data_IF_075839869300
#
_entry.id   IF_075839869300
#
_cell.length_a   1.000
_cell.length_b   1.000
_cell.length_c   1.000
_cell.angle_alpha   90.00
_cell.angle_beta   90.00
_cell.angle_gamma   90.00
#
_symmetry.space_group_name_H-M   'P 1'
#
loop_
_entity.id
_entity.type
_entity.pdbx_description
1 polymer ?
#
# COMPACT_ATOMS: atom_id res chain seq x y z
N UNK A 1 45.13 64.72 -11.11
CA UNK A 1 43.33 63.89 -11.41
C UNK A 1 43.88 62.30 -10.80
N UNK A 2 43.76 61.76 -10.00
CA UNK A 2 43.69 60.56 -10.15
C UNK A 2 42.18 59.41 -10.15
N UNK A 3 42.01 58.61 -10.93
CA UNK A 3 40.82 58.40 -11.42
C UNK A 3 40.64 57.36 -10.65
N UNK A 4 39.33 57.51 -9.43
CA UNK A 4 38.16 56.12 -9.13
C UNK A 4 38.16 55.31 -9.84
N UNK A 5 38.43 54.04 -9.26
CA UNK A 5 37.94 52.83 -9.71
C UNK A 5 36.52 52.34 -9.03
N UNK A 6 35.20 51.92 -9.81
CA UNK A 6 34.13 51.93 -9.30
C UNK A 6 34.09 50.56 -8.73
N UNK A 7 33.86 49.96 -7.11
CA UNK A 7 33.45 49.02 -6.76
C UNK A 7 32.31 48.61 -6.84
N UNK A 8 33.03 47.26 -7.89
CA UNK A 8 31.61 46.12 -7.66
C UNK A 8 31.06 45.66 -6.89
N UNK A 9 29.23 46.10 -6.25
CA UNK A 9 28.27 45.90 -5.54
C UNK A 9 27.93 44.72 -6.08
N UNK A 10 28.52 43.23 -6.41
CA UNK A 10 27.34 42.21 -6.10
C UNK A 10 28.13 41.05 -5.74
N UNK A 11 27.43 40.42 -4.22
CA UNK A 11 28.22 39.46 -3.72
C UNK A 11 27.88 38.51 -4.49
N UNK A 12 29.50 37.64 -4.75
CA UNK A 12 29.61 36.16 -5.15
C UNK A 12 28.83 35.11 -4.86
N UNK A 13 27.65 34.64 -6.00
CA UNK A 13 27.25 33.44 -5.48
C UNK A 13 27.95 32.37 -5.87
N UNK A 14 28.72 32.08 -4.67
CA UNK A 14 29.61 30.47 -4.65
C UNK A 14 28.70 29.71 -5.04
N UNK A 15 28.87 28.99 -5.82
CA UNK A 15 28.58 27.46 -6.83
C UNK A 15 28.16 26.87 -5.65
N UNK A 16 27.02 26.01 -5.49
CA UNK A 16 26.61 25.22 -4.81
C UNK A 16 27.26 24.07 -5.31
N UNK A 17 27.68 23.18 -4.64
CA UNK A 17 28.25 22.05 -4.96
C UNK A 17 27.17 21.41 -5.27
N UNK A 18 27.29 20.29 -6.56
CA UNK A 18 26.66 19.39 -6.92
C UNK A 18 26.17 18.11 -6.02
N UNK A 19 25.92 17.87 -4.77
CA UNK A 19 25.20 16.67 -4.27
C UNK A 19 24.09 16.23 -5.09
N UNK A 20 25.07 15.34 -5.91
CA UNK A 20 25.31 14.27 -6.18
C UNK A 20 23.91 13.27 -5.58
N UNK A 21 22.98 12.59 -6.71
CA UNK A 21 21.56 11.50 -6.00
C UNK A 21 21.95 10.44 -5.18
N UNK A 22 23.16 10.76 -4.06
CA UNK A 22 23.92 9.76 -3.45
C UNK A 22 22.57 9.15 -2.46
N UNK A 23 21.10 9.67 -2.26
CA UNK A 23 20.53 9.61 -1.22
C UNK A 23 19.36 8.30 -1.46
N UNK A 24 19.16 8.13 -2.51
CA UNK A 24 17.89 7.22 -3.50
C UNK A 24 18.47 6.13 -3.45
N UNK A 25 19.60 5.62 -3.81
CA UNK A 25 20.13 3.87 -3.70
C UNK A 25 20.44 3.68 -1.57
N UNK A 26 20.98 4.43 -1.30
CA UNK A 26 21.32 4.01 0.24
C UNK A 26 19.68 4.24 0.75
N UNK A 27 18.75 4.86 1.00
CA UNK A 27 17.70 4.99 1.40
C UNK A 27 16.88 3.32 0.98
N UNK A 28 17.29 3.15 -0.67
CA UNK A 28 16.50 2.05 -1.03
C UNK A 28 17.03 0.68 -0.40
N UNK A 29 18.44 0.83 -0.29
CA UNK A 29 19.30 -0.51 0.19
C UNK A 29 18.98 -0.80 2.23
N UNK A 30 18.47 0.53 2.58
CA UNK A 30 18.42 0.45 4.20
C UNK A 30 16.79 -0.20 4.59
N UNK A 31 16.08 0.32 3.71
CA UNK A 31 15.04 -0.35 3.55
C UNK A 31 14.57 -1.67 3.44
N UNK A 32 15.39 -2.03 2.25
CA UNK A 32 15.74 -3.37 2.19
C UNK A 32 16.46 -4.41 3.15
N UNK A 33 17.43 -3.97 3.97
CA UNK A 33 17.84 -4.74 4.89
C UNK A 33 17.32 -4.74 6.22
N UNK A 34 16.25 -3.55 6.38
CA UNK A 34 14.91 -3.90 7.87
C UNK A 34 13.96 -4.73 7.60
N UNK A 35 13.57 -5.40 5.57
CA UNK A 35 12.83 -6.27 5.61
C UNK A 35 13.55 -7.91 5.42
N UNK A 36 14.47 -7.52 5.23
CA UNK A 36 15.21 -9.32 5.18
C UNK A 36 15.75 -9.53 6.62
N UNK A 37 15.52 -8.92 7.52
CA UNK A 37 15.91 -9.23 8.68
C UNK A 37 15.08 -9.44 9.71
N UNK A 38 13.61 -8.69 9.56
CA UNK A 38 12.81 -8.72 10.34
C UNK A 38 11.41 -9.49 9.41
N UNK A 39 11.62 -10.26 8.31
CA UNK A 39 10.66 -11.07 7.26
C UNK A 39 10.19 -12.05 8.77
N UNK A 40 8.72 -12.30 8.33
CA UNK A 40 8.37 -13.40 8.93
C UNK A 40 9.08 -14.85 8.76
N UNK A 41 9.84 -14.93 7.09
CA UNK A 41 10.17 -16.21 6.62
C UNK A 41 11.75 -16.90 7.18
N UNK A 42 12.34 -15.52 7.31
CA UNK A 42 14.10 -15.49 8.15
C UNK A 42 13.66 -15.68 9.80
N UNK A 43 12.45 -15.30 10.58
CA UNK A 43 12.18 -15.98 11.73
C UNK A 43 12.03 -17.09 12.20
N UNK A 44 10.70 -17.53 10.94
CA UNK A 44 10.38 -18.88 10.96
C UNK A 44 11.60 -19.90 10.28
N UNK A 45 12.43 -19.95 9.58
CA UNK A 45 13.95 -20.57 9.30
C UNK A 45 14.68 -20.58 10.26
N UNK A 46 15.13 -19.59 11.33
CA UNK A 46 15.88 -19.46 12.19
C UNK A 46 15.06 -20.24 13.66
N UNK A 47 13.71 -20.07 13.86
CA UNK A 47 12.99 -21.24 14.76
C UNK A 47 13.06 -22.80 14.19
N UNK A 48 13.28 -23.34 12.93
CA UNK A 48 13.52 -24.46 12.40
C UNK A 48 14.71 -24.80 12.20
N UNK A 49 15.70 -23.92 12.54
CA UNK A 49 17.28 -24.42 12.87
C UNK A 49 17.74 -24.74 14.15
N UNK A 50 16.14 -24.69 15.51
CA UNK A 50 16.42 -24.72 16.79
C UNK A 50 15.62 -25.94 16.89
N UNK A 51 15.21 -26.65 16.12
CA UNK A 51 14.15 -27.80 16.37
C UNK A 51 14.78 -29.12 15.69
N UNK A 52 15.71 -28.79 14.94
CA UNK A 52 15.83 -30.18 14.48
C UNK A 52 17.30 -31.53 14.81
N UNK A 53 17.51 -30.01 16.39
CA UNK A 53 17.78 -31.46 17.75
C UNK A 53 16.17 -32.03 18.46
N UNK A 54 15.41 -32.28 17.99
CA UNK A 54 13.81 -33.20 19.03
C UNK A 54 12.82 -33.16 17.87
N UNK A 55 13.07 -33.80 16.77
CA UNK A 55 11.40 -34.93 16.73
C UNK A 55 11.90 -35.29 15.43
N UNK A 56 12.72 -36.48 15.33
CA UNK A 56 12.69 -37.50 14.74
C UNK A 56 11.13 -38.44 15.36
N UNK A 57 10.17 -38.30 15.29
CA UNK A 57 8.97 -38.77 15.49
C UNK A 57 7.67 -38.48 14.81
N UNK A 58 7.04 -39.74 14.03
CA UNK A 58 5.70 -39.22 14.29
C UNK A 58 5.32 -38.34 13.28
N UNK A 59 4.92 -38.89 12.00
CA UNK A 59 3.99 -39.09 10.44
C UNK A 59 2.28 -38.61 11.27
N UNK A 60 2.04 -38.02 10.15
CA UNK A 60 0.68 -38.38 9.62
C UNK A 60 -0.25 -37.05 9.43
N UNK A 61 -0.26 -36.32 8.69
CA UNK A 61 -1.78 -35.58 8.78
C UNK A 61 -2.02 -34.97 7.06
N UNK A 62 -2.35 -35.31 6.17
CA UNK A 62 -3.70 -35.08 5.64
C UNK A 62 -3.95 -33.41 5.25
N UNK A 63 -3.54 -33.39 3.55
CA UNK A 63 -3.84 -32.00 3.35
C UNK A 63 -5.32 -31.52 3.54
N UNK A 64 -5.58 -30.59 3.63
CA UNK A 64 -6.65 -29.55 3.03
C UNK A 64 -6.64 -28.17 2.61
N UNK A 65 -6.17 -27.90 1.43
CA UNK A 65 -5.69 -26.46 1.26
C UNK A 65 -7.67 -26.04 0.41
N UNK A 66 -7.92 -25.21 1.70
CA UNK A 66 -9.17 -24.69 1.57
C UNK A 66 -8.64 -23.41 1.29
N UNK A 67 -8.52 -22.79 0.30
CA UNK A 67 -8.36 -21.15 0.26
C UNK A 67 -9.60 -20.40 0.29
N UNK A 68 -9.65 -19.37 1.70
CA UNK A 68 -11.12 -18.83 1.52
C UNK A 68 -11.31 -18.53 0.40
N UNK A 69 -12.46 -18.63 -0.43
CA UNK A 69 -13.08 -17.79 -1.47
C UNK A 69 -13.66 -16.37 -1.01
N UNK A 70 -13.00 -15.56 -0.99
CA UNK A 70 -13.23 -14.41 -0.99
C UNK A 70 -14.21 -14.13 -1.95
N UNK A 71 -15.86 -14.02 -1.18
CA UNK A 71 -16.73 -14.13 -1.72
C UNK A 71 -16.91 -12.75 -2.42
N UNK A 72 -16.76 -12.80 -4.21
CA UNK A 72 -16.72 -11.67 -4.95
C UNK A 72 -18.55 -11.39 -4.85
N UNK A 73 -18.41 -10.43 -4.13
CA UNK A 73 -20.48 -10.39 -4.63
C UNK A 73 -20.59 -9.48 -6.02
N UNK A 74 -20.73 -10.81 -6.15
CA UNK A 74 -21.02 -10.66 -8.42
C UNK A 74 -22.71 -10.06 -8.27
N UNK A 75 -22.97 -8.84 -8.27
CA UNK A 75 -23.48 -7.33 -8.32
C UNK A 75 -23.79 -7.10 -9.34
N UNK A 76 -24.26 -7.45 -10.49
CA UNK A 76 -24.69 -6.76 -11.95
C UNK A 76 -24.32 -5.38 -12.38
N UNK A 77 -23.70 -4.94 -13.38
CA UNK A 77 -24.19 -3.25 -13.49
C UNK A 77 -24.30 -1.93 -12.37
N UNK A 78 -24.32 -2.39 -11.66
CA UNK A 78 -24.07 -1.27 -10.44
C UNK A 78 -22.31 -0.77 -9.86
N UNK A 79 -21.83 0.32 -9.79
CA UNK A 79 -20.96 0.75 -9.70
C UNK A 79 -20.83 0.15 -7.96
N UNK A 80 -20.29 -0.99 -7.69
CA UNK A 80 -20.11 -1.60 -6.56
C UNK A 80 -19.68 -0.71 -5.54
N UNK A 81 -20.85 0.06 -4.43
CA UNK A 81 -20.42 0.77 -3.81
C UNK A 81 -20.00 -0.09 -2.35
N UNK A 82 -18.45 0.21 -1.34
CA UNK A 82 -17.76 -0.49 -0.11
C UNK A 82 -19.11 -0.74 0.31
N UNK A 83 -19.43 -1.57 0.93
CA UNK A 83 -19.93 -1.78 1.92
C UNK A 83 -19.44 -2.55 3.60
N UNK A 84 -18.79 -2.09 4.28
CA UNK A 84 -17.96 -2.73 5.45
C UNK A 84 -18.59 -3.97 6.23
N UNK A 85 -17.64 -4.64 5.96
CA UNK A 85 -18.33 -5.73 6.76
C UNK A 85 -18.32 -5.55 8.18
N UNK A 86 -19.38 -6.24 9.14
CA UNK A 86 -18.92 -6.27 10.84
C UNK A 86 -18.34 -7.57 11.21
N UNK A 87 -18.28 -8.64 10.39
CA UNK A 87 -17.21 -9.84 10.90
C UNK A 87 -16.03 -9.09 10.89
N UNK A 88 -15.10 -10.02 11.61
CA UNK A 88 -14.00 -9.53 11.38
C UNK A 88 -12.69 -10.04 10.59
N UNK A 89 -12.05 -9.50 9.88
CA UNK A 89 -11.31 -9.06 8.65
C UNK A 89 -10.06 -10.30 9.22
N UNK A 90 -9.56 -9.93 10.22
CA UNK A 90 -7.98 -10.80 10.75
C UNK A 90 -8.07 -11.79 10.29
N UNK A 91 -7.06 -12.59 9.40
CA UNK A 91 -6.55 -14.28 8.86
C UNK A 91 -5.62 -14.31 9.74
N UNK A 92 -6.36 -15.67 10.56
CA UNK A 92 -5.22 -16.42 11.42
C UNK A 92 -3.90 -16.66 10.72
N UNK A 93 -3.68 -16.89 9.25
CA UNK A 93 -2.56 -17.51 8.43
C UNK A 93 -1.00 -16.79 8.92
N UNK A 94 -0.54 -16.13 9.76
CA UNK A 94 0.92 -15.56 10.19
C UNK A 94 1.23 -15.42 11.40
N UNK A 95 0.50 -16.04 11.95
CA UNK A 95 0.87 -15.32 13.55
C UNK A 95 1.79 -16.75 13.83
N UNK A 96 2.39 -17.60 13.83
CA UNK A 96 3.41 -18.78 13.99
C UNK A 96 2.62 -19.60 15.28
N UNK A 97 3.43 -20.43 15.84
CA UNK A 97 2.90 -21.32 16.27
C UNK A 97 1.79 -21.65 17.25
N UNK A 98 0.30 -21.75 16.66
CA UNK A 98 -0.57 -21.64 17.42
C UNK A 98 -0.94 -23.21 17.95
N UNK A 99 -0.08 -23.17 19.19
CA UNK A 99 -0.56 -24.08 20.56
C UNK A 99 -1.75 -24.00 21.03
N UNK A 100 -2.49 -24.65 20.99
CA UNK A 100 -3.45 -25.00 21.93
C UNK A 100 -3.45 -24.55 23.55
N UNK A 101 -4.57 -23.84 23.99
CA UNK A 101 -5.63 -23.00 23.76
C UNK A 101 -5.37 -21.68 24.01
N UNK A 102 -4.54 -21.03 22.97
CA UNK A 102 -4.06 -19.41 23.09
C UNK A 102 -4.42 -18.48 22.03
N UNK A 103 -5.53 -18.17 21.71
CA UNK A 103 -6.07 -17.20 20.63
C UNK A 103 -5.64 -16.09 21.20
N UNK A 104 -4.82 -14.99 20.34
CA UNK A 104 -4.72 -13.66 21.18
C UNK A 104 -5.83 -12.93 20.06
N UNK A 105 -7.11 -12.44 20.98
CA UNK A 105 -8.17 -12.12 20.23
C UNK A 105 -8.15 -10.25 20.22
N UNK A 106 -6.12 -10.10 20.75
CA UNK A 106 -6.11 -8.79 20.13
C UNK A 106 -5.76 -8.84 18.75
N UNK A 107 -5.04 -9.88 18.53
CA UNK A 107 -4.63 -10.06 17.31
C UNK A 107 -5.60 -10.52 16.02
N UNK A 108 -6.29 -11.22 16.49
CA UNK A 108 -7.35 -12.22 15.27
C UNK A 108 -8.62 -12.03 16.68
N UNK A 109 -9.32 -10.75 17.00
CA UNK A 109 -10.43 -10.87 17.51
C UNK A 109 -11.57 -12.15 16.68
N UNK A 110 -12.63 -12.61 17.39
CA UNK A 110 -13.78 -13.57 17.02
C UNK A 110 -14.77 -13.19 17.50
N UNK A 111 -15.95 -13.22 16.37
CA UNK A 111 -17.49 -12.36 16.66
C UNK A 111 -17.58 -11.47 15.68
N UNK A 112 -19.22 -10.77 16.20
CA UNK A 112 -19.52 -9.43 15.67
C UNK A 112 -18.85 -8.20 15.67
N UNK A 113 -18.04 -7.40 15.55
CA UNK A 113 -17.68 -5.95 15.88
C UNK A 113 -18.60 -4.91 16.09
N UNK A 114 -18.41 -4.14 17.09
CA UNK A 114 -19.29 -3.45 17.79
C UNK A 114 -19.60 -2.12 16.43
N UNK A 115 -20.34 -1.14 16.56
CA UNK A 115 -20.64 -0.22 16.02
C UNK A 115 -19.32 0.80 15.91
N UNK A 116 -18.93 1.11 17.05
CA UNK A 116 -18.05 1.61 17.33
C UNK A 116 -16.18 0.91 17.02
N UNK A 117 -16.21 -0.30 16.77
CA UNK A 117 -15.09 -1.42 16.31
C UNK A 117 -15.32 -1.22 14.77
N UNK A 118 -16.22 -0.63 14.19
CA UNK A 118 -16.24 -0.73 12.65
C UNK A 118 -15.90 0.32 12.33
N UNK A 119 -16.74 1.72 13.01
CA UNK A 119 -16.40 3.38 12.91
C UNK A 119 -14.78 3.49 12.72
N UNK A 120 -14.03 2.52 13.58
CA UNK A 120 -12.31 2.81 13.93
C UNK A 120 -11.91 2.15 12.57
N UNK A 121 -12.41 0.65 12.43
CA UNK A 121 -12.09 0.49 10.57
C UNK A 121 -11.82 1.25 9.32
N UNK A 122 -12.73 2.09 9.33
CA UNK A 122 -13.20 2.66 8.28
C UNK A 122 -12.14 3.34 7.63
N UNK A 123 -11.77 3.67 6.74
CA UNK A 123 -10.62 4.31 5.90
C UNK A 123 -11.34 4.77 4.74
N UNK A 124 -11.09 6.21 4.64
CA UNK A 124 -11.61 6.73 3.62
C UNK A 124 -10.36 7.51 3.31
N UNK A 125 -9.69 7.78 2.12
CA UNK A 125 -8.85 8.51 1.18
C UNK A 125 -8.94 9.26 0.18
N UNK A 126 -8.32 10.53 -0.49
CA UNK A 126 -8.93 11.53 -1.51
C UNK A 126 -7.39 11.81 -1.68
N UNK A 127 -6.87 11.66 -2.91
CA UNK A 127 -6.02 12.23 -3.49
C UNK A 127 -5.70 13.24 -4.61
N UNK A 128 -5.00 14.06 -4.67
CA UNK A 128 -5.14 14.44 -6.31
C UNK A 128 -3.74 14.58 -7.08
N UNK A 129 -3.32 14.40 -7.77
CA UNK A 129 -2.27 14.17 -8.57
C UNK A 129 -2.03 14.01 -10.09
N UNK A 130 -0.78 13.68 -10.42
CA UNK A 130 -0.11 13.22 -12.00
C UNK A 130 -0.69 11.92 -12.06
N UNK A 131 -1.07 11.79 -13.15
CA UNK A 131 -0.60 10.67 -14.06
C UNK A 131 0.19 10.04 -15.08
N UNK A 132 0.74 9.12 -15.64
CA UNK A 132 1.16 9.18 -16.51
C UNK A 132 1.02 7.68 -17.00
N UNK A 133 0.66 7.50 -18.00
CA UNK A 133 0.71 5.83 -18.95
C UNK A 133 1.82 5.63 -20.19
N UNK A 134 2.37 4.64 -19.41
CA UNK A 134 3.53 4.09 -20.27
C UNK A 134 3.16 2.56 -21.24
N UNK A 135 4.01 2.08 -22.06
CA UNK A 135 3.99 1.04 -22.41
C UNK A 135 4.07 0.21 -21.17
N UNK A 136 3.78 -1.25 -21.46
CA UNK A 136 4.28 -2.33 -20.51
C UNK A 136 5.44 -2.35 -20.88
N UNK A 137 6.63 -2.91 -18.85
CA UNK A 137 8.10 -3.29 -19.32
C UNK A 137 8.18 -4.47 -19.73
N UNK A 138 7.21 -5.12 -19.66
CA UNK A 138 7.07 -6.66 -19.78
C UNK A 138 6.50 -7.02 -20.91
N UNK A 139 6.38 -7.96 -21.45
CA UNK A 139 5.66 -8.66 -22.50
C UNK A 139 3.88 -9.11 -22.21
N UNK A 140 4.32 -9.33 -20.85
CA UNK A 140 2.58 -9.69 -19.87
C UNK A 140 1.95 -8.63 -20.10
N UNK A 141 2.56 -7.59 -19.91
CA UNK A 141 1.77 -6.20 -19.73
C UNK A 141 1.41 -4.82 -21.12
N UNK A 142 0.07 -5.04 -21.16
CA UNK A 142 -0.33 -3.92 -22.08
C UNK A 142 0.52 -2.52 -22.21
N UNK A 143 0.13 -2.20 -21.20
CA UNK A 143 0.75 -1.34 -20.48
C UNK A 143 0.51 -0.44 -18.83
N UNK A 144 1.35 0.67 -18.50
CA UNK A 144 1.43 0.41 -17.02
C UNK A 144 0.95 1.93 -17.09
N UNK A 145 0.11 2.37 -15.58
CA UNK A 145 -0.23 3.78 -15.32
C UNK A 145 0.51 3.86 -13.97
N UNK A 146 1.27 5.25 -13.87
CA UNK A 146 1.55 5.90 -12.76
C UNK A 146 1.17 6.73 -12.23
N UNK A 147 1.09 6.92 -11.01
CA UNK A 147 0.16 7.97 -10.63
C UNK A 147 0.85 8.52 -8.88
N UNK A 148 1.08 9.60 -9.07
CA UNK A 148 1.62 10.21 -7.95
C UNK A 148 0.51 11.65 -7.32
N UNK A 149 0.19 11.83 -6.47
CA UNK A 149 -0.56 12.80 -5.55
C UNK A 149 -0.16 13.11 -4.30
N UNK A 150 -1.04 14.02 -3.89
CA UNK A 150 -1.12 14.40 -2.50
C UNK A 150 -2.52 14.45 -1.85
N UNK A 151 -3.13 14.28 -1.01
CA UNK A 151 -4.05 14.21 0.04
C UNK A 151 -4.51 14.15 1.37
N UNK A 152 -5.26 13.65 2.14
CA UNK A 152 -5.79 13.22 3.24
C UNK A 152 -6.67 11.89 3.24
N UNK A 153 -6.36 11.29 4.50
CA UNK A 153 -7.21 10.52 4.91
C UNK A 153 -7.86 10.28 6.60
N UNK A 154 -8.76 9.54 6.73
CA UNK A 154 -9.10 9.54 7.78
C UNK A 154 -8.47 9.12 8.78
N UNK A 155 -7.22 8.52 8.91
CA UNK A 155 -6.37 8.17 10.21
C UNK A 155 -4.96 9.34 9.91
N UNK A 156 -4.64 9.36 8.86
CA UNK A 156 -3.64 10.40 8.75
C UNK A 156 -4.12 11.98 7.79
N UNK A 157 -3.23 13.00 8.48
CA UNK A 157 -4.27 14.23 7.85
C UNK A 157 -3.38 14.57 6.74
N UNK A 158 -2.13 14.50 6.35
CA UNK A 158 -1.27 14.68 5.66
C UNK A 158 -0.47 13.77 4.79
N UNK A 159 -1.46 12.83 3.50
CA UNK A 159 -0.13 12.18 2.74
C UNK A 159 0.11 12.17 1.46
N UNK A 160 1.10 11.59 0.84
CA UNK A 160 1.13 11.16 -0.10
C UNK A 160 0.77 10.17 -0.63
N UNK A 161 0.39 9.75 -2.08
CA UNK A 161 0.40 8.19 -2.64
C UNK A 161 1.09 7.96 -3.73
N UNK A 162 1.66 6.74 -3.94
CA UNK A 162 2.63 6.54 -5.17
C UNK A 162 1.77 5.60 -5.88
N UNK A 163 1.16 4.61 -6.81
CA UNK A 163 0.59 4.31 -7.10
C UNK A 163 1.09 3.65 -8.76
N UNK A 164 1.41 1.99 -8.85
CA UNK A 164 1.14 1.12 -10.16
C UNK A 164 0.23 0.57 -10.38
N UNK A 165 0.09 0.72 -11.83
CA UNK A 165 -0.96 -0.15 -12.24
C UNK A 165 -0.61 -0.74 -13.44
N UNK A 166 -0.45 -1.99 -13.53
CA UNK A 166 -0.13 -3.12 -15.00
C UNK A 166 -1.56 -3.69 -15.49
N UNK A 167 -1.95 -2.96 -16.31
CA UNK A 167 -2.76 -3.54 -17.79
C UNK A 167 -2.26 -5.19 -18.39
N UNK A 168 -2.69 -6.04 -17.68
CA UNK A 168 -2.33 -7.42 -18.42
C UNK A 168 -2.29 -6.87 -19.80
N UNK A 169 -1.32 -7.69 -20.53
CA UNK A 169 -1.62 -8.28 -22.03
C UNK A 169 -2.62 -9.40 -22.60
N UNK A 170 -3.06 -10.44 -21.57
CA UNK A 170 -4.11 -10.87 -22.14
C UNK A 170 -5.22 -10.67 -21.29
N UNK A 171 -6.59 -10.87 -22.08
CA UNK A 171 -7.57 -10.11 -21.46
C UNK A 171 -8.43 -10.99 -20.38
N UNK A 172 -7.94 -12.40 -19.98
CA UNK A 172 -8.01 -13.20 -18.92
C UNK A 172 -7.65 -12.75 -17.92
N UNK A 173 -6.76 -12.25 -17.79
CA UNK A 173 -6.13 -11.52 -16.79
C UNK A 173 -6.76 -10.72 -16.07
N UNK A 174 -6.85 -10.38 -14.50
CA UNK A 174 -6.94 -8.80 -14.32
C UNK A 174 -5.85 -8.38 -14.13
N UNK A 175 -6.64 -6.68 -13.94
CA UNK A 175 -5.55 -5.59 -13.98
C UNK A 175 -5.26 -5.49 -12.67
N UNK A 176 -4.13 -5.82 -12.27
CA UNK A 176 -3.46 -5.35 -10.91
C UNK A 176 -2.47 -4.38 -10.80
N UNK A 177 -2.08 -4.00 -9.66
CA UNK A 177 -0.92 -2.81 -8.87
C UNK A 177 -0.74 -2.56 -7.43
N UNK A 178 -0.03 -2.04 -7.28
CA UNK A 178 0.49 -1.67 -6.06
C UNK A 178 0.57 -0.01 -5.80
N UNK A 179 0.26 0.10 -4.58
CA UNK A 179 0.13 1.66 -4.06
C UNK A 179 0.47 2.03 -2.39
N UNK A 180 1.58 2.53 -2.43
CA UNK A 180 1.52 2.94 -1.27
C UNK A 180 1.27 4.75 -1.09
N UNK A 181 0.79 4.27 0.60
CA UNK A 181 0.23 5.87 1.26
C UNK A 181 1.02 6.37 2.22
N UNK A 182 1.85 7.19 1.89
CA UNK A 182 2.94 7.77 2.95
C UNK A 182 2.38 8.60 4.02
N UNK A 183 2.55 8.70 5.25
CA UNK A 183 2.08 9.68 6.00
C UNK A 183 3.12 10.94 6.25
N UNK A 184 3.09 12.35 6.17
CA UNK A 184 3.51 13.14 6.25
C UNK A 184 3.75 13.88 7.62
N UNK A 185 3.09 13.48 8.87
CA UNK A 185 3.35 13.52 9.63
C UNK A 185 4.42 13.39 10.75
N UNK A 186 5.03 14.63 11.29
CA UNK A 186 6.14 14.53 11.96
C UNK A 186 6.91 13.37 12.45
N UNK A 187 5.96 12.42 12.97
CA UNK A 187 6.56 11.63 13.76
C UNK A 187 5.98 10.34 13.69
N UNK A 188 5.47 9.93 12.65
CA UNK A 188 4.37 8.68 12.44
C UNK A 188 5.04 7.96 11.24
N UNK A 189 6.40 7.85 10.53
CA UNK A 189 6.96 7.14 9.89
C UNK A 189 5.98 5.69 9.35
N UNK A 190 4.51 6.09 9.04
CA UNK A 190 3.48 5.52 9.22
C UNK A 190 3.20 5.12 7.00
N UNK A 191 2.99 3.72 7.23
CA UNK A 191 3.12 3.59 5.15
C UNK A 191 2.33 2.86 5.52
N UNK A 192 1.17 2.83 4.81
CA UNK A 192 0.07 2.11 4.03
C UNK A 192 0.11 1.39 2.44
N UNK A 193 0.88 -0.16 2.51
CA UNK A 193 1.01 -1.27 1.32
C UNK A 193 0.01 -1.34 1.15
N UNK A 194 -0.68 -1.05 -0.38
CA UNK A 194 -1.90 -1.79 -0.92
C UNK A 194 -1.49 -2.93 -2.11
N UNK A 195 -2.08 -3.96 -1.90
CA UNK A 195 -2.14 -4.56 -3.30
C UNK A 195 -3.72 -4.42 -3.88
N UNK A 196 -3.48 -4.40 -5.27
CA UNK A 196 -4.69 -3.90 -5.45
C UNK A 196 -4.90 -5.13 -7.34
N UNK A 197 -6.27 -5.60 -7.15
CA UNK A 197 -6.62 -5.91 -8.04
C UNK A 197 -8.43 -6.12 -8.56
N UNK A 198 -8.58 -5.59 -9.96
CA UNK A 198 -9.45 -5.37 -10.47
C UNK A 198 -9.77 -6.18 -11.62
N UNK A 199 -11.40 -6.26 -12.42
CA UNK A 199 -11.51 -7.12 -13.25
C UNK A 199 -11.11 -5.92 -14.54
N UNK A 200 -10.67 -6.58 -15.62
CA UNK A 200 -10.09 -6.01 -16.89
C UNK A 200 -11.66 -5.28 -17.34
N UNK A 201 -12.73 -5.35 -17.65
CA UNK A 201 -13.56 -4.85 -17.51
C UNK A 201 -13.74 -3.53 -17.08
N UNK A 202 -13.34 -3.06 -15.81
CA UNK A 202 -13.43 -1.87 -14.95
C UNK A 202 -12.43 -1.12 -15.76
N UNK A 203 -12.67 -0.04 -16.88
CA UNK A 203 -12.28 0.63 -17.50
C UNK A 203 -13.16 2.41 -17.77
N UNK A 204 -12.18 2.91 -17.94
CA UNK A 204 -13.22 4.33 -18.75
C UNK A 204 -13.41 4.32 -20.07
N UNK A 205 -14.07 5.25 -20.47
CA UNK A 205 -14.32 5.92 -21.93
C UNK A 205 -13.35 5.99 -23.05
N UNK A 206 -11.72 5.57 -22.03
CA UNK A 206 -10.70 5.52 -22.95
C UNK A 206 -9.95 4.26 -22.94
N UNK A 207 -10.43 2.88 -22.04
CA UNK A 207 -9.77 1.64 -21.83
C UNK A 207 -8.99 1.79 -20.50
N UNK A 208 -8.52 3.05 -19.52
CA UNK A 208 -7.73 3.21 -18.37
C UNK A 208 -8.75 2.37 -17.34
N UNK A 209 -8.22 1.79 -16.60
CA UNK A 209 -8.52 1.06 -15.77
C UNK A 209 -8.78 2.21 -14.45
N UNK A 210 -10.29 2.25 -14.23
CA UNK A 210 -10.90 3.45 -13.15
C UNK A 210 -10.98 2.52 -11.73
N UNK A 211 -11.47 1.64 -11.63
CA UNK A 211 -12.16 0.91 -10.51
C UNK A 211 -10.90 -0.75 -9.73
N UNK A 212 -10.94 -0.82 -8.63
CA UNK A 212 -10.30 -1.83 -8.17
C UNK A 212 -11.44 -2.48 -6.99
N UNK A 213 -11.69 -3.72 -7.18
CA UNK A 213 -12.87 -4.00 -6.30
C UNK A 213 -11.87 -4.90 -5.31
N UNK A 214 -10.51 -5.94 -5.62
CA UNK A 214 -9.47 -6.22 -4.19
C UNK A 214 -8.85 -5.40 -3.83
N UNK A 215 -8.99 -4.91 -3.22
CA UNK A 215 -7.82 -4.04 -1.82
C UNK A 215 -7.18 -5.04 -0.77
N UNK A 216 -5.93 -5.29 -0.82
CA UNK A 216 -5.57 -6.31 0.56
C UNK A 216 -4.36 -5.51 0.64
N UNK A 217 -3.90 -5.75 2.07
CA UNK A 217 -2.34 -5.01 2.49
C UNK A 217 -1.55 -5.54 2.43
N UNK A 218 -1.02 -4.68 1.41
CA UNK A 218 1.08 -5.76 1.48
C UNK A 218 1.49 -5.41 2.95
N UNK A 219 1.96 -6.70 3.41
CA UNK A 219 2.60 -6.49 4.84
C UNK A 219 4.08 -6.29 4.53
N UNK A 220 4.68 -6.05 3.40
CA UNK A 220 6.43 -5.82 2.80
C UNK A 220 6.13 -4.51 3.13
N UNK A 221 5.34 -3.89 2.51
CA UNK A 221 5.13 -2.47 2.17
C UNK A 221 4.84 -1.91 3.18
N UNK A 222 4.13 -1.95 3.93
CA UNK A 222 3.17 -1.27 5.21
C UNK A 222 4.59 -1.15 6.28
N UNK A 223 3.56 -0.40 7.04
CA UNK A 223 4.73 0.03 8.50
C UNK A 223 4.62 1.13 9.00
N UNK A 224 4.39 1.03 10.25
CA UNK A 224 3.54 1.93 11.37
C UNK A 224 2.68 0.89 11.95
N UNK A 225 1.51 1.94 12.12
CA UNK A 225 0.43 1.51 12.65
C UNK A 225 -0.34 0.16 11.58
N UNK A 226 0.23 0.36 10.35
CA UNK A 226 -0.58 -0.42 9.54
C UNK A 226 0.65 -1.69 9.40
N UNK A 227 1.76 -2.21 10.10
CA UNK A 227 2.39 -3.19 9.99
C UNK A 227 1.26 -4.63 10.35
N UNK A 228 1.31 -5.15 9.84
CA UNK A 228 0.75 -6.72 10.08
C UNK A 228 -0.73 -6.91 10.04
N UNK A 229 -1.40 -5.78 9.48
CA UNK A 229 -2.36 -5.39 9.09
C UNK A 229 -3.54 -6.48 8.08
N UNK A 230 -5.05 -6.31 8.38
CA UNK A 230 -5.70 -6.74 7.15
C UNK A 230 -6.34 -5.51 6.35
N UNK A 231 -6.54 -5.61 5.04
CA UNK A 231 -7.55 -4.66 4.43
C UNK A 231 -8.44 -5.21 3.69
N UNK A 232 -9.54 -5.14 3.32
CA UNK A 232 -10.72 -4.88 1.92
C UNK A 232 -11.30 -3.57 1.72
N UNK A 233 -11.41 -3.27 0.38
CA UNK A 233 -12.18 -2.22 -0.23
C UNK A 233 -12.12 -2.07 -1.54
N UNK A 234 -12.13 -1.04 -1.82
CA UNK A 234 -12.12 -0.55 -3.38
C UNK A 234 -11.24 0.78 -3.79
N UNK A 235 -10.68 1.25 -4.38
CA UNK A 235 -9.84 1.84 -5.20
C UNK A 235 -10.85 2.78 -6.31
N UNK A 236 -11.34 3.81 -6.68
CA UNK A 236 -11.70 4.08 -7.79
C UNK A 236 -10.81 5.13 -8.34
N UNK A 237 -10.42 5.48 -9.39
CA UNK A 237 -9.76 6.67 -10.17
C UNK A 237 -10.28 7.25 -11.31
N UNK A 238 -10.36 8.55 -11.10
CA UNK A 238 -10.73 9.29 -12.35
C UNK A 238 -9.81 9.96 -13.33
N UNK A 239 -9.36 10.27 -14.42
CA UNK A 239 -8.74 10.81 -14.92
C UNK A 239 -8.87 12.13 -15.75
N UNK A 240 -8.40 13.03 -15.80
CA UNK A 240 -8.52 14.45 -16.14
C UNK A 240 -6.57 14.58 -17.10
N UNK A 241 -7.30 14.67 -18.47
CA UNK A 241 -5.72 14.07 -19.28
C UNK A 241 -5.78 15.74 -19.88
N UNK A 242 -4.34 15.66 -19.91
CA UNK A 242 -3.38 16.84 -20.34
C UNK A 242 -3.30 17.22 -21.99
N UNK A 243 -3.41 18.12 -22.20
CA UNK A 243 -3.08 17.77 -23.45
C UNK A 243 -1.83 18.06 -24.38
N UNK A 244 -0.58 18.46 -23.02
CA UNK A 244 0.63 18.19 -23.64
C UNK A 244 1.12 16.97 -23.15
N UNK A 245 2.19 16.01 -24.07
CA UNK A 245 2.37 14.86 -23.63
C UNK A 245 3.94 15.07 -24.08
N UNK A 246 4.84 14.09 -23.24
CA UNK A 246 6.15 13.92 -23.38
C UNK A 246 6.25 12.94 -24.18
N UNK A 247 7.58 13.16 -24.37
CA UNK A 247 8.14 11.43 -25.06
C UNK A 247 8.28 10.57 -24.63
N UNK A 248 7.69 9.34 -24.99
CA UNK A 248 7.31 8.19 -24.93
C UNK A 248 6.20 8.03 -23.26
N UNK A 249 5.59 8.88 -24.12
CA UNK A 249 4.10 8.80 -22.94
C UNK A 249 3.12 8.37 -23.87
N UNK A 250 1.74 7.51 -23.55
CA UNK A 250 0.68 7.43 -23.92
C UNK A 250 0.14 8.81 -23.73
N UNK A 251 -0.64 8.75 -22.41
CA UNK A 251 -1.46 9.75 -21.98
C UNK A 251 -0.70 10.31 -20.29
N UNK A 252 -1.11 11.50 -20.64
CA UNK A 252 -0.61 12.33 -19.23
C UNK A 252 -2.09 13.01 -18.67
N UNK A 253 -1.77 13.47 -17.55
CA UNK A 253 -2.57 14.54 -16.91
C UNK A 253 -2.83 14.23 -15.44
N UNK A 254 -3.79 15.04 -14.55
CA UNK A 254 -4.24 14.75 -13.77
C UNK A 254 -5.27 13.29 -13.00
N UNK A 255 -5.00 12.34 -12.09
CA UNK A 255 -5.42 11.74 -11.83
C UNK A 255 -6.21 11.42 -10.29
N UNK A 256 -7.53 12.04 -9.78
CA UNK A 256 -8.03 11.86 -8.53
C UNK A 256 -8.39 10.38 -7.82
N UNK A 257 -7.86 10.05 -6.77
CA UNK A 257 -7.95 8.59 -6.11
C UNK A 257 -9.05 8.44 -5.29
N UNK A 258 -9.90 7.66 -4.96
CA UNK A 258 -10.61 7.53 -4.15
C UNK A 258 -10.38 6.35 -3.37
N UNK A 259 -10.18 6.21 -2.12
CA UNK A 259 -10.30 4.49 -1.23
C UNK A 259 -11.22 4.80 -0.46
N UNK A 260 -12.14 3.48 -0.38
CA UNK A 260 -12.89 3.17 0.92
C UNK A 260 -12.92 1.89 0.87
N UNK A 261 -12.14 1.70 2.37
CA UNK A 261 -12.18 0.26 2.67
C UNK A 261 -12.11 -0.13 4.08
N UNK A 262 -12.06 -1.15 4.82
CA UNK A 262 -11.71 -1.01 5.85
C UNK A 262 -10.30 -1.71 6.27
N UNK A 263 -9.81 -1.31 7.40
CA UNK A 263 -8.75 -1.61 7.66
C UNK A 263 -8.93 -1.77 9.28
N UNK A 264 -8.04 -3.33 9.43
CA UNK A 264 -8.26 -3.77 10.71
C UNK A 264 -6.47 -3.87 10.81
N UNK A 265 -6.32 -3.27 11.96
CA UNK A 265 -4.76 -3.27 12.80
C UNK A 265 -4.77 -3.58 14.39
N UNK A 266 -4.09 -4.80 14.77
CA UNK A 266 -3.98 -5.12 16.05
C UNK A 266 -3.36 -3.54 16.81
N UNK A 267 -2.51 -2.64 16.18
CA UNK A 267 -2.27 -1.68 17.10
C UNK A 267 -1.14 -1.61 17.84
N UNK A 268 -0.47 -2.92 17.86
CA UNK A 268 0.46 -3.20 19.04
C UNK A 268 1.73 -2.24 18.79
N UNK A 269 2.27 -1.98 17.50
CA UNK A 269 3.51 -1.96 17.44
C UNK A 269 3.84 -0.26 17.98
N UNK A 270 2.30 0.20 18.09
CA UNK A 270 2.72 2.12 18.17
C UNK A 270 1.89 2.20 19.70
N UNK A 271 1.56 1.16 20.75
CA UNK A 271 1.21 1.80 22.26
C UNK A 271 2.27 2.70 22.55
N UNK A 272 2.74 3.59 22.02
CA UNK A 272 3.07 5.53 22.58
C UNK A 272 2.37 5.41 23.48
N UNK A 273 2.83 6.58 24.84
CA UNK A 273 2.01 6.45 25.74
C UNK A 273 0.62 7.27 25.54
N UNK A 274 0.90 8.02 24.63
CA UNK A 274 -0.59 9.16 24.42
C UNK A 274 -1.43 8.75 22.78
N UNK A 275 -1.50 7.22 22.51
CA UNK A 275 -2.18 6.59 21.41
C UNK A 275 -3.51 6.20 22.20
N UNK A 276 -3.69 6.53 23.07
CA UNK A 276 -5.24 6.15 23.94
C UNK A 276 -6.48 7.51 24.19
N UNK A 277 -5.56 8.83 23.21
CA UNK A 277 -6.20 9.99 23.66
C UNK A 277 -7.17 11.04 22.24
N UNK A 278 -7.67 9.98 21.23
CA UNK A 278 -8.66 9.75 20.60
C UNK A 278 -9.61 9.09 20.21
N UNK A 279 -10.66 8.58 21.25
CA UNK A 279 -12.35 7.71 21.00
C UNK A 279 -12.83 8.35 19.47
#
# INVERSE_FOLDING_TARGET
MGRRSPRARRPGLEPVERRDLLSLPTVMMAAHYNGMVNSPRVRAMLADAGTTAASRASSTSTASNASPAMAASSGAGGRGRFAPSSTSIAVPENQGYQLNPGYNLVLQPTGTATPAEVKRQIFKAAFRGTYVITPGSYSSQQSQVFIRGAGTSTSMLHTDIQMRIAVAADPTLQTTGAAGIFDRNLNSNTVLGLNLAGPRTSVDSRGRPNQFTTVTLDVNASAGTYDEGFSQGVVDVTYYPSRKRGPGIIEQGTAVVRIQAQIYSALVGFILRNASINP
#
